data_IF_650534618001
#
_entry.id   IF_650534618001
#
_cell.length_a   1.000
_cell.length_b   1.000
_cell.length_c   1.000
_cell.angle_alpha   90.00
_cell.angle_beta   90.00
_cell.angle_gamma   90.00
#
_symmetry.space_group_name_H-M   'P 1'
#
loop_
_entity.id
_entity.type
_entity.pdbx_description
1 polymer ?
#
# COMPACT_ATOMS: atom_id res chain seq x y z
N UNK A 1 10.10 23.14 3.09
CA UNK A 1 10.55 21.39 2.38
C UNK A 1 9.86 22.04 1.51
N UNK A 2 9.91 22.26 -0.21
CA UNK A 2 9.28 22.24 -1.08
C UNK A 2 9.19 20.89 -1.46
N UNK A 3 8.25 20.02 -1.29
CA UNK A 3 7.88 18.66 -1.67
C UNK A 3 7.45 18.86 -3.07
N UNK A 4 7.66 19.27 -4.06
CA UNK A 4 7.10 19.54 -5.62
C UNK A 4 8.65 18.66 -6.21
N UNK A 5 8.43 18.12 -6.78
CA UNK A 5 9.70 17.34 -7.75
C UNK A 5 10.69 16.12 -7.15
N UNK A 6 9.83 15.03 -6.69
CA UNK A 6 10.23 13.77 -5.90
C UNK A 6 10.39 12.75 -7.51
N UNK A 7 11.15 12.63 -7.39
CA UNK A 7 11.58 11.49 -8.60
C UNK A 7 11.37 10.14 -8.64
N UNK A 8 10.48 9.63 -8.97
CA UNK A 8 10.06 8.13 -8.83
C UNK A 8 10.25 7.00 -10.43
N UNK A 9 10.87 6.34 -10.36
CA UNK A 9 11.50 5.54 -10.96
C UNK A 9 9.73 4.25 -11.11
N UNK A 10 9.83 4.10 -12.13
CA UNK A 10 8.48 3.03 -12.61
C UNK A 10 8.95 2.36 -14.38
N UNK A 11 9.71 1.10 -13.78
CA UNK A 11 10.64 0.31 -15.16
C UNK A 11 11.77 1.06 -15.38
N UNK A 12 12.07 1.81 -16.39
CA UNK A 12 12.79 2.55 -17.41
C UNK A 12 12.34 3.77 -17.36
N UNK A 13 11.49 4.18 -16.85
CA UNK A 13 10.95 6.00 -16.63
C UNK A 13 11.02 6.53 -15.38
N UNK A 14 11.00 7.68 -15.44
CA UNK A 14 11.34 8.61 -13.72
C UNK A 14 10.34 9.72 -14.32
N UNK A 15 9.43 9.37 -13.26
CA UNK A 15 8.11 10.47 -13.37
C UNK A 15 8.30 10.99 -11.99
N UNK A 16 8.20 12.17 -12.05
CA UNK A 16 7.82 13.77 -11.11
C UNK A 16 6.71 13.37 -10.58
N UNK A 17 6.87 13.42 -9.49
CA UNK A 17 5.34 13.35 -8.25
C UNK A 17 4.95 14.84 -7.20
N UNK A 18 4.30 15.25 -7.52
CA UNK A 18 3.95 16.54 -6.65
C UNK A 18 3.19 16.33 -5.62
N UNK A 19 3.45 16.89 -4.56
CA UNK A 19 2.61 16.40 -2.89
C UNK A 19 2.00 18.23 -3.01
N UNK A 20 0.91 18.08 -2.70
CA UNK A 20 -0.06 19.05 -2.43
C UNK A 20 -0.25 18.26 -0.85
N UNK A 21 -0.41 19.29 0.29
CA UNK A 21 -0.67 19.75 1.71
C UNK A 21 -1.55 20.12 2.28
N UNK A 22 -2.60 19.20 2.90
CA UNK A 22 -3.68 19.56 3.64
C UNK A 22 -3.13 19.20 5.23
N UNK A 23 -3.94 20.13 6.18
CA UNK A 23 -3.67 20.21 7.75
C UNK A 23 -4.81 20.64 8.13
N UNK A 24 -5.31 19.24 9.27
CA UNK A 24 -6.41 19.51 9.90
C UNK A 24 -6.43 19.53 11.51
N UNK A 25 -6.62 20.94 11.41
CA UNK A 25 -5.39 21.33 12.68
C UNK A 25 -6.43 20.79 14.05
N UNK A 26 -7.18 20.60 14.33
CA UNK A 26 -7.75 19.97 15.80
C UNK A 26 -7.70 18.62 15.74
N UNK A 27 -7.33 17.64 14.72
CA UNK A 27 -6.91 16.34 14.67
C UNK A 27 -5.23 16.23 14.89
N UNK A 28 -4.66 17.20 14.47
CA UNK A 28 -3.05 17.80 14.31
C UNK A 28 -2.88 16.82 13.37
N UNK A 29 -3.57 16.20 12.08
CA UNK A 29 -3.29 15.44 10.96
C UNK A 29 -2.88 16.36 9.80
N UNK A 30 -1.80 16.16 9.20
CA UNK A 30 -1.06 16.27 7.93
C UNK A 30 -1.51 15.38 7.09
N UNK A 31 -2.32 15.69 5.79
CA UNK A 31 -2.66 15.02 4.89
C UNK A 31 -1.45 14.96 3.57
N UNK A 32 -1.26 14.64 3.19
CA UNK A 32 -0.44 14.42 1.78
C UNK A 32 -1.54 13.59 0.76
N UNK A 33 -1.51 14.82 -0.49
CA UNK A 33 -1.93 14.16 -2.08
C UNK A 33 -0.90 14.04 -2.82
N UNK A 34 -0.87 12.55 -3.71
CA UNK A 34 0.45 12.40 -4.28
C UNK A 34 -0.22 12.82 -5.94
N UNK A 35 0.30 13.73 -6.35
CA UNK A 35 -0.50 13.94 -7.91
C UNK A 35 0.71 13.71 -8.80
N UNK A 36 0.40 13.56 -10.34
CA UNK A 36 1.25 13.61 -11.38
C UNK A 36 0.18 14.19 -12.62
N UNK A 37 1.18 14.70 -13.59
CA UNK A 37 -0.10 15.15 -14.45
C UNK A 37 -0.23 13.92 -15.99
N UNK A 38 1.09 12.84 -15.56
CA UNK A 38 0.76 11.48 -16.60
C UNK A 38 -0.10 10.67 -16.17
N UNK A 39 0.00 10.31 -14.87
CA UNK A 39 -1.01 9.24 -13.87
C UNK A 39 -2.29 9.67 -13.69
N UNK A 40 -2.41 10.34 -13.03
CA UNK A 40 -3.73 10.99 -12.16
C UNK A 40 -4.49 12.31 -13.01
N UNK A 41 -4.30 12.89 -14.19
CA UNK A 41 -5.50 13.63 -14.66
C UNK A 41 -6.25 12.76 -15.58
N UNK A 42 -7.14 12.37 -14.60
CA UNK A 42 -8.53 11.63 -15.52
C UNK A 42 -9.45 11.70 -14.56
N UNK A 43 -10.54 10.59 -15.00
CA UNK A 43 -11.96 11.09 -14.72
C UNK A 43 -12.64 9.58 -13.70
N UNK A 44 -11.85 8.42 -13.67
CA UNK A 44 -11.65 7.28 -12.60
C UNK A 44 -10.56 7.12 -11.94
N UNK A 45 -10.71 6.21 -10.70
CA UNK A 45 -9.45 5.36 -9.92
C UNK A 45 -9.10 4.82 -10.57
N UNK A 46 -9.29 3.77 -11.28
CA UNK A 46 -9.10 2.15 -11.25
C UNK A 46 -9.44 1.80 -12.41
N UNK A 47 -10.74 1.97 -12.91
CA UNK A 47 -11.86 1.68 -13.68
C UNK A 47 -12.23 3.22 -14.69
N UNK A 48 -12.59 2.79 -15.66
CA UNK A 48 -12.85 3.57 -16.90
C UNK A 48 -14.29 3.99 -16.43
N UNK A 49 -15.17 5.02 -15.98
CA UNK A 49 -16.29 5.54 -15.23
C UNK A 49 -17.85 5.32 -16.48
N UNK A 50 -17.35 5.12 -17.48
CA UNK A 50 -18.58 4.46 -18.21
C UNK A 50 -18.78 3.02 -18.70
N UNK A 51 -17.50 2.20 -18.57
CA UNK A 51 -17.50 0.83 -18.88
C UNK A 51 -17.25 -0.50 -17.88
N UNK A 52 -16.79 0.25 -16.82
CA UNK A 52 -16.39 -0.46 -15.31
C UNK A 52 -14.74 -1.41 -16.03
N UNK A 53 -13.98 -0.83 -17.15
CA UNK A 53 -12.82 -1.43 -17.08
C UNK A 53 -11.87 -0.98 -16.55
N UNK A 54 -10.98 -1.88 -16.48
CA UNK A 54 -9.39 -1.06 -15.53
C UNK A 54 -8.66 -0.54 -16.42
N UNK A 55 -8.21 0.57 -16.25
CA UNK A 55 -7.14 1.48 -17.32
C UNK A 55 -5.94 0.63 -17.59
N UNK A 56 -5.81 0.30 -18.51
CA UNK A 56 -4.04 -0.56 -18.93
C UNK A 56 -3.10 -0.32 -18.24
N UNK A 57 -2.91 1.21 -17.78
CA UNK A 57 -1.73 2.07 -17.07
C UNK A 57 -2.21 1.80 -15.62
N UNK A 58 -3.15 1.22 -15.03
CA UNK A 58 -3.11 0.88 -13.66
C UNK A 58 -1.93 0.26 -12.95
N UNK A 59 -0.96 -0.82 -13.52
CA UNK A 59 0.17 -1.26 -13.30
C UNK A 59 1.02 0.08 -12.90
N UNK A 60 1.28 0.53 -13.78
CA UNK A 60 2.38 1.60 -13.79
C UNK A 60 1.85 2.95 -12.84
N UNK A 61 0.78 3.26 -12.60
CA UNK A 61 0.10 4.08 -11.79
C UNK A 61 0.01 3.43 -10.10
N UNK A 62 -0.12 2.69 -9.77
CA UNK A 62 0.05 1.43 -8.85
C UNK A 62 1.23 1.55 -8.06
N UNK A 63 2.56 1.33 -8.78
CA UNK A 63 3.58 0.98 -8.76
C UNK A 63 4.06 2.30 -8.54
N UNK A 64 4.21 3.48 -9.01
CA UNK A 64 4.41 4.75 -9.20
C UNK A 64 3.78 5.51 -7.82
N UNK A 65 2.44 4.96 -7.38
CA UNK A 65 2.24 5.94 -6.09
C UNK A 65 2.69 5.06 -4.64
N UNK A 66 2.80 3.88 -4.94
CA UNK A 66 3.21 3.41 -3.55
C UNK A 66 5.04 3.29 -4.08
N UNK A 67 5.88 3.29 -4.64
CA UNK A 67 7.07 3.98 -4.54
C UNK A 67 6.96 5.17 -4.55
N UNK A 68 6.06 6.36 -5.08
CA UNK A 68 6.14 7.61 -4.28
C UNK A 68 6.03 7.75 -2.97
N UNK A 69 5.13 7.03 -2.07
CA UNK A 69 4.80 7.25 -0.52
C UNK A 69 5.99 7.20 0.66
N UNK A 70 6.30 5.93 -0.70
CA UNK A 70 7.87 5.63 0.58
C UNK A 70 9.01 6.84 0.04
N UNK A 71 9.18 7.07 -1.03
CA UNK A 71 10.05 8.53 -1.22
C UNK A 71 9.72 9.33 -0.84
N UNK A 72 8.26 9.48 -0.52
CA UNK A 72 7.69 10.95 0.06
C UNK A 72 8.29 10.94 1.83
N UNK A 73 8.12 9.97 1.88
CA UNK A 73 8.22 9.79 3.48
C UNK A 73 9.83 10.03 3.72
N UNK A 74 10.42 9.35 2.89
CA UNK A 74 12.40 9.30 2.95
C UNK A 74 12.83 11.13 2.51
N UNK A 75 12.00 11.37 1.77
CA UNK A 75 12.68 12.95 1.60
C UNK A 75 12.20 13.82 2.54
N UNK A 76 10.75 13.39 3.01
CA UNK A 76 10.57 14.33 4.59
C UNK A 76 11.26 14.06 5.96
N UNK A 77 11.76 12.93 5.85
CA UNK A 77 12.96 12.46 6.99
C UNK A 77 12.09 12.20 7.85
N UNK A 78 11.11 11.95 7.88
CA UNK A 78 9.91 11.48 8.89
C UNK A 78 9.89 9.71 9.55
N UNK A 79 10.36 9.74 10.38
CA UNK A 79 10.62 8.13 10.88
C UNK A 79 9.23 7.39 11.30
N UNK A 80 8.57 6.53 10.35
CA UNK A 80 7.02 6.46 11.01
C UNK A 80 7.16 4.97 12.40
N UNK A 81 6.67 5.09 13.02
CA UNK A 81 6.40 3.66 14.00
C UNK A 81 5.69 3.16 13.54
N UNK A 82 4.72 3.43 12.54
CA UNK A 82 3.40 2.50 11.83
C UNK A 82 3.38 2.83 10.41
N UNK A 83 3.34 1.95 9.68
CA UNK A 83 2.88 2.24 8.18
C UNK A 83 1.44 1.43 8.38
N UNK A 84 0.96 1.95 7.95
CA UNK A 84 -1.16 1.46 7.99
C UNK A 84 -0.94 1.76 6.43
N UNK A 85 -1.55 0.16 5.89
CA UNK A 85 -1.84 0.14 4.46
C UNK A 85 -3.32 -0.62 4.43
N UNK A 86 -3.86 0.29 3.39
CA UNK A 86 -5.52 0.20 3.12
C UNK A 86 -5.45 -1.02 1.98
N UNK A 87 -6.34 -1.62 2.27
CA UNK A 87 -6.41 -2.67 1.57
C UNK A 87 -5.78 -2.79 0.19
N UNK A 88 -6.01 -3.66 -1.60
CA UNK A 88 -5.24 -3.46 -2.47
C UNK A 88 -4.80 -2.66 -2.69
N UNK A 89 -4.86 -1.00 -3.11
CA UNK A 89 -4.01 -0.28 -3.83
C UNK A 89 -2.73 -0.16 -3.09
N UNK A 90 -2.86 -0.26 -2.18
CA UNK A 90 -1.88 -0.28 -0.70
C UNK A 90 -0.98 -1.45 -0.86
N UNK A 91 -1.61 -2.70 -1.50
CA UNK A 91 -0.63 -4.08 -1.41
C UNK A 91 1.28 -3.95 -1.64
N UNK A 92 1.47 -3.46 -2.24
CA UNK A 92 2.79 -3.39 -2.75
C UNK A 92 3.92 -2.64 -1.06
N UNK A 93 3.22 -1.46 -0.66
CA UNK A 93 4.35 -1.29 0.64
C UNK A 93 5.04 -1.77 1.06
N UNK A 94 4.19 -3.26 1.73
CA UNK A 94 4.92 -4.07 2.48
C UNK A 94 5.65 -4.84 2.08
N UNK A 95 5.50 -5.12 0.58
CA UNK A 95 6.44 -6.04 0.20
C UNK A 95 7.81 -4.85 -0.44
N UNK A 96 7.18 -3.90 -0.95
CA UNK A 96 8.54 -2.43 -0.80
C UNK A 96 9.60 -2.33 0.61
N UNK A 97 8.75 -2.01 1.91
CA UNK A 97 9.52 -1.96 2.61
C UNK A 97 10.45 -2.77 3.43
N UNK A 98 10.24 -4.23 3.40
CA UNK A 98 10.55 -5.45 3.52
C UNK A 98 12.03 -6.08 2.19
N UNK A 99 11.85 -5.17 1.32
CA UNK A 99 12.78 -5.66 -0.13
C UNK A 99 13.87 -4.44 -0.36
N UNK A 100 13.28 -3.63 -1.30
CA UNK A 100 13.38 -2.47 -1.87
C UNK A 100 14.35 -1.44 -0.67
N UNK A 101 13.09 -1.08 0.53
CA UNK A 101 13.79 -0.60 1.04
C UNK A 101 14.34 -0.59 2.57
N UNK A 102 14.38 -1.80 2.59
CA UNK A 102 14.80 -2.62 3.75
C UNK A 102 16.04 -2.38 4.80
N UNK A 103 17.03 -1.89 4.13
CA UNK A 103 17.68 -1.26 4.57
C UNK A 103 17.74 0.35 4.84
N UNK A 104 16.94 1.15 4.51
CA UNK A 104 16.55 2.36 4.98
C UNK A 104 16.54 2.59 6.26
N UNK A 105 17.23 3.40 6.84
CA UNK A 105 17.33 3.67 8.31
C UNK A 105 15.92 4.07 9.26
N UNK A 106 15.35 4.42 7.85
CA UNK A 106 14.37 5.59 8.22
C UNK A 106 12.90 4.82 8.62
N UNK A 107 13.02 3.55 8.04
CA UNK A 107 11.46 2.31 8.30
C UNK A 107 12.15 1.13 9.20
N UNK A 108 13.34 1.25 10.01
CA UNK A 108 14.15 0.05 10.81
C UNK A 108 13.37 -0.91 11.73
N UNK A 109 12.97 0.46 12.64
CA UNK A 109 12.03 0.39 13.53
C UNK A 109 10.34 0.08 13.40
N UNK A 110 9.61 0.64 11.42
CA UNK A 110 8.54 0.75 11.49
C UNK A 110 7.98 -0.96 11.22
N UNK A 111 6.54 -0.56 12.40
CA UNK A 111 5.91 -1.86 12.18
C UNK A 111 4.85 -1.66 10.92
N UNK A 112 4.26 -2.87 10.15
CA UNK A 112 3.64 -2.63 8.80
C UNK A 112 2.40 -3.15 8.83
N UNK A 113 1.33 -2.77 8.98
CA UNK A 113 -0.02 -3.17 9.44
C UNK A 113 -0.67 -3.69 7.87
N UNK A 114 -0.97 -4.37 7.41
CA UNK A 114 -2.12 -4.58 6.23
C UNK A 114 -3.37 -4.54 6.72
N UNK A 115 -4.97 -3.76 6.45
CA UNK A 115 -5.87 -4.05 7.05
C UNK A 115 -7.06 -4.44 5.69
N UNK A 116 -7.72 -5.10 5.83
CA UNK A 116 -8.22 -6.07 4.86
C UNK A 116 -9.79 -5.64 4.94
N UNK A 117 -10.17 -4.59 4.25
CA UNK A 117 -11.59 -4.07 4.52
C UNK A 117 -12.58 -4.81 3.96
N UNK A 118 -12.48 -4.80 2.48
CA UNK A 118 -13.92 -5.91 1.39
C UNK A 118 -13.19 -6.33 0.27
N UNK A 119 -13.91 -7.66 0.20
CA UNK A 119 -13.10 -8.09 -0.85
C UNK A 119 -13.41 -8.54 -2.22
N UNK A 120 -13.95 -7.38 -2.23
CA UNK A 120 -14.84 -7.06 -3.75
C UNK A 120 -14.17 -6.73 -5.02
N UNK A 121 -13.66 -7.85 -5.97
CA UNK A 121 -12.28 -7.89 -6.54
C UNK A 121 -12.01 -6.56 -7.07
N UNK A 122 -11.02 -6.06 -6.88
CA UNK A 122 -9.88 -5.54 -7.77
C UNK A 122 -8.81 -5.50 -7.72
N UNK A 123 -8.32 -6.47 -6.37
CA UNK A 123 -6.88 -6.55 -6.07
C UNK A 123 -6.02 -7.49 -7.28
N UNK A 124 -6.12 -8.11 -8.36
CA UNK A 124 -5.43 -8.55 -8.85
C UNK A 124 -4.92 -7.53 -10.03
N UNK A 125 -3.55 -7.58 -9.99
CA UNK A 125 -2.85 -7.23 -11.17
C UNK A 125 -2.69 -7.92 -12.28
N UNK A 126 -3.70 -7.51 -13.91
CA UNK A 126 -3.30 -8.63 -14.96
C UNK A 126 -2.31 -8.95 -15.55
N UNK A 127 -1.17 -8.73 -14.70
CA UNK A 127 0.40 -8.74 -15.21
C UNK A 127 1.57 -8.39 -13.68
N UNK A 128 2.26 -10.24 -14.03
CA UNK A 128 3.56 -9.68 -13.37
C UNK A 128 4.12 -8.27 -13.61
N UNK A 129 3.98 -7.51 -14.95
CA UNK A 129 4.69 -6.12 -14.74
C UNK A 129 5.19 -5.47 -13.79
N UNK A 130 3.66 -5.31 -13.21
CA UNK A 130 3.91 -4.29 -11.67
C UNK A 130 4.82 -4.75 -11.46
N UNK A 131 5.21 -5.79 -11.17
CA UNK A 131 6.58 -6.26 -10.22
C UNK A 131 7.80 -5.70 -11.01
N UNK A 132 8.10 -6.03 -12.07
CA UNK A 132 9.01 -5.71 -12.56
C UNK A 132 9.37 -3.77 -12.73
N UNK A 133 8.14 -3.42 -12.83
CA UNK A 133 8.50 -1.57 -12.59
C UNK A 133 8.53 -1.28 -10.96
N UNK A 134 8.50 -2.01 -9.99
CA UNK A 134 9.56 -1.48 -9.11
C UNK A 134 10.57 -1.79 -8.79
N UNK A 135 11.37 -1.98 -9.62
CA UNK A 135 13.12 -2.25 -9.45
C UNK A 135 12.87 -2.68 -8.50
N UNK A 136 12.71 -3.94 -7.92
CA UNK A 136 13.21 -5.16 -7.01
C UNK A 136 14.70 -5.30 -6.72
N UNK A 137 15.15 -5.70 -5.60
CA UNK A 137 16.43 -6.56 -5.86
C UNK A 137 16.80 -7.84 -6.68
N UNK A 138 17.41 -7.96 -6.70
CA UNK A 138 18.05 -8.95 -7.61
C UNK A 138 17.37 -10.73 -7.12
N UNK A 139 17.40 -10.91 -5.73
CA UNK A 139 17.21 -11.94 -4.76
C UNK A 139 16.23 -12.00 -4.41
N UNK A 140 15.24 -11.16 -5.38
CA UNK A 140 13.66 -11.46 -5.13
C UNK A 140 13.10 -12.27 -6.31
N UNK A 141 12.89 -13.32 -6.22
CA UNK A 141 12.09 -14.06 -7.22
C UNK A 141 10.90 -13.69 -7.63
N UNK A 142 10.36 -12.87 -8.78
CA UNK A 142 9.10 -12.48 -8.97
C UNK A 142 8.45 -13.31 -8.74
N UNK A 143 8.75 -14.54 -9.75
CA UNK A 143 7.89 -16.23 -9.83
C UNK A 143 7.04 -16.70 -8.83
N UNK A 144 7.62 -16.54 -7.51
CA UNK A 144 6.94 -16.70 -6.48
C UNK A 144 6.39 -15.68 -5.97
N UNK A 145 5.97 -14.58 -6.42
CA UNK A 145 5.18 -13.69 -6.37
C UNK A 145 3.59 -13.40 -7.09
N UNK A 146 3.74 -14.26 -8.16
CA UNK A 146 2.99 -14.35 -9.30
C UNK A 146 2.29 -15.96 -9.23
N UNK A 147 1.38 -15.83 -9.60
CA UNK A 147 0.14 -17.49 -10.12
C UNK A 147 0.12 -17.16 -11.71
N UNK A 148 0.30 -18.13 -12.84
CA UNK A 148 -0.23 -17.81 -14.09
C UNK A 148 0.19 -16.50 -14.82
N UNK A 149 1.27 -15.57 -14.35
CA UNK A 149 1.67 -14.59 -14.41
C UNK A 149 0.83 -13.59 -14.43
N UNK A 150 -0.20 -13.86 -13.38
CA UNK A 150 -0.98 -12.41 -12.49
C UNK A 150 -0.18 -12.32 -11.37
N UNK A 151 -0.63 -10.94 -10.75
CA UNK A 151 0.02 -10.63 -9.62
C UNK A 151 -1.00 -10.34 -8.45
N UNK A 152 -1.54 -10.72 -7.45
CA UNK A 152 -2.17 -10.24 -6.48
C UNK A 152 -1.60 -9.60 -5.35
N UNK A 153 -2.45 -8.29 -5.50
CA UNK A 153 -1.91 -7.08 -4.41
C UNK A 153 -2.92 -7.27 -2.96
N UNK A 154 -3.30 -7.85 -2.96
CA UNK A 154 -3.79 -8.00 -1.82
C UNK A 154 -2.85 -9.49 -1.23
N UNK A 155 -2.70 -10.34 -1.69
CA UNK A 155 -1.57 -11.67 -1.52
C UNK A 155 -0.48 -10.64 -0.75
N UNK A 156 0.20 -9.76 -1.75
CA UNK A 156 1.54 -9.39 -1.04
C UNK A 156 1.43 -8.67 0.05
N UNK A 157 0.43 -7.94 -0.13
CA UNK A 157 0.08 -7.36 1.43
C UNK A 157 -0.20 -7.96 2.94
N UNK A 158 -0.69 -9.32 2.47
CA UNK A 158 -0.80 -10.05 3.43
C UNK A 158 0.21 -10.75 4.08
N UNK A 159 0.89 -11.10 2.96
CA UNK A 159 1.94 -12.35 2.86
C UNK A 159 3.81 -11.39 3.90
N UNK A 160 3.58 -9.72 3.34
CA UNK A 160 4.78 -8.86 3.62
C UNK A 160 4.46 -8.11 4.99
N UNK A 161 3.47 -8.14 5.74
CA UNK A 161 3.00 -7.29 6.80
C UNK A 161 3.37 -7.46 7.83
N UNK A 162 3.99 -7.16 8.74
CA UNK A 162 4.11 -7.29 10.06
C UNK A 162 2.88 -8.23 11.19
N UNK A 163 1.66 -6.94 10.57
CA UNK A 163 0.38 -7.27 11.57
C UNK A 163 -0.80 -7.64 10.22
N UNK A 164 -1.83 -8.29 10.35
CA UNK A 164 -2.63 -8.44 9.52
C UNK A 164 -4.38 -7.78 10.56
N UNK A 165 -4.92 -7.00 10.04
CA UNK A 165 -6.10 -6.37 10.51
C UNK A 165 -7.22 -6.16 9.77
N UNK A 166 -8.27 -7.05 10.03
CA UNK A 166 -9.89 -6.83 9.39
C UNK A 166 -10.64 -6.23 10.36
N UNK A 167 -11.96 -5.97 9.73
CA UNK A 167 -13.24 -5.19 10.26
C UNK A 167 -14.15 -5.97 10.32
N UNK A 168 -14.98 -5.39 10.29
CA UNK A 168 -16.78 -6.04 10.76
C UNK A 168 -17.39 -6.65 9.71
N UNK A 169 -16.62 -6.31 8.43
CA UNK A 169 -17.49 -7.00 7.31
C UNK A 169 -16.79 -7.84 6.86
N UNK A 170 -15.46 -8.69 7.08
CA UNK A 170 -14.79 -9.21 6.42
C UNK A 170 -15.38 -11.08 7.02
N UNK A 171 -15.68 -11.84 6.07
CA UNK A 171 -16.12 -12.90 6.66
C UNK A 171 -15.59 -14.41 6.76
N UNK A 172 -15.76 -15.31 6.22
CA UNK A 172 -15.13 -16.78 6.38
C UNK A 172 -14.27 -16.55 4.58
N UNK A 173 -14.21 -15.91 3.85
CA UNK A 173 -13.91 -15.92 2.20
C UNK A 173 -11.97 -15.79 2.13
N UNK A 174 -11.47 -15.21 3.30
CA UNK A 174 -9.73 -15.16 3.15
C UNK A 174 -9.31 -16.30 4.38
N UNK A 175 -10.21 -17.26 4.83
CA UNK A 175 -9.84 -18.23 6.32
C UNK A 175 -8.78 -18.95 5.22
N UNK A 176 -8.81 -19.69 4.03
CA UNK A 176 -7.71 -20.57 3.41
C UNK A 176 -6.98 -19.60 3.00
N UNK A 177 -6.96 -18.53 2.50
CA UNK A 177 -5.43 -17.51 2.04
C UNK A 177 -4.60 -17.34 3.52
N UNK A 178 -5.03 -17.06 4.53
CA UNK A 178 -4.77 -17.01 5.75
C UNK A 178 -3.87 -17.94 6.47
N UNK A 179 -4.80 -19.24 5.93
CA UNK A 179 -4.44 -20.89 6.61
C UNK A 179 -2.90 -21.19 6.08
N UNK A 180 -3.17 -21.11 4.46
CA UNK A 180 -1.92 -20.76 3.46
C UNK A 180 -0.94 -20.01 3.57
N UNK A 181 -1.16 -18.98 4.15
CA UNK A 181 0.08 -18.35 4.31
C UNK A 181 0.28 -17.92 5.96
N UNK A 182 -0.25 -18.73 6.77
CA UNK A 182 -0.05 -18.54 8.19
C UNK A 182 0.29 -17.68 8.94
N UNK A 183 -1.21 -16.43 8.50
CA UNK A 183 -1.46 -15.75 9.28
C UNK A 183 -2.66 -15.81 9.71
N UNK A 184 -2.62 -15.30 11.21
CA UNK A 184 -3.96 -15.08 11.93
C UNK A 184 -4.55 -13.28 12.39
N UNK A 185 -5.32 -13.10 11.75
CA UNK A 185 -5.66 -11.73 11.04
C UNK A 185 -6.30 -11.32 12.88
N UNK A 186 -5.76 -10.40 13.24
CA UNK A 186 -6.69 -9.25 14.43
C UNK A 186 -7.85 -8.66 13.70
N UNK A 187 -8.85 -9.30 14.98
CA UNK A 187 -9.93 -8.26 14.17
C UNK A 187 -10.68 -7.21 14.93
N UNK A 188 -10.61 -6.20 14.39
CA UNK A 188 -10.95 -4.84 15.28
C UNK A 188 -12.22 -4.46 14.48
N UNK A 189 -13.32 -4.45 15.40
CA UNK A 189 -14.61 -4.53 15.01
C UNK A 189 -15.28 -3.86 16.19
N UNK A 190 -16.63 -3.15 16.09
CA UNK A 190 -17.41 -2.60 16.63
C UNK A 190 -18.59 -1.34 16.13
N UNK A 191 -19.09 -0.58 16.32
CA UNK A 191 -18.78 0.99 16.41
C UNK A 191 -18.27 1.88 15.87
N UNK A 192 -18.34 2.70 15.20
CA UNK A 192 -17.41 3.67 14.57
C UNK A 192 -16.35 4.29 15.68
N UNK A 193 -16.84 5.03 16.66
CA UNK A 193 -16.80 4.85 17.86
C UNK A 193 -15.71 3.86 18.88
N UNK A 194 -15.93 2.84 18.93
CA UNK A 194 -15.71 2.02 19.13
C UNK A 194 -14.10 1.30 18.45
N UNK A 195 -14.01 1.39 17.23
CA UNK A 195 -13.15 0.74 16.64
C UNK A 195 -11.87 1.39 16.43
N UNK A 196 -11.92 3.14 16.55
CA UNK A 196 -11.27 4.00 16.53
C UNK A 196 -10.61 4.00 17.77
N UNK A 197 -11.07 3.79 18.76
CA UNK A 197 -10.59 3.97 20.56
C UNK A 197 -9.98 2.02 20.28
N UNK A 198 -9.93 1.11 19.67
CA UNK A 198 -9.54 -0.09 19.63
C UNK A 198 -8.10 -0.20 18.64
N UNK A 199 -8.19 0.60 17.73
CA UNK A 199 -6.92 1.20 16.48
C UNK A 199 -5.98 1.44 17.41
N UNK A 200 -6.04 2.51 18.25
CA UNK A 200 -5.28 3.59 19.28
C UNK A 200 -4.46 2.39 19.98
N UNK A 201 -5.96 1.85 20.86
CA UNK A 201 -4.81 0.32 21.63
C UNK A 201 -4.07 -0.62 20.90
N UNK A 202 -4.36 -0.53 19.55
CA UNK A 202 -3.81 -1.43 19.12
C UNK A 202 -2.21 -0.75 18.77
N UNK A 203 -2.87 0.24 18.14
CA UNK A 203 -1.12 1.07 17.65
C UNK A 203 -0.17 1.53 18.58
N UNK A 204 -1.07 1.54 20.37
CA UNK A 204 -0.24 1.75 20.94
C UNK A 204 0.78 0.40 21.83
N UNK A 205 0.18 -0.45 21.20
CA UNK A 205 0.80 -1.91 21.61
C UNK A 205 1.56 -2.32 20.88
N UNK A 206 1.62 -1.86 19.45
CA UNK A 206 2.51 -2.12 18.62
C UNK A 206 3.59 -1.40 17.78
N UNK A 207 3.89 -0.30 18.58
CA UNK A 207 4.23 1.24 18.31
C UNK A 207 5.30 0.74 19.10
N UNK A 208 6.74 1.11 19.15
CA UNK A 208 7.99 1.22 20.10
C UNK A 208 7.95 2.50 20.94
#
# INVERSE_FOLDING_TARGET
IRLSGIEVEVGDNVESMKIKVASIPNAKLQVYFLDNDTYFKRKGLFKKPNTDEFYEDNAERLAFYNKGVLETVMKLGWEPDIIHCHDWPAGLIPLLVKTKYKDEAIFKNTQVIYNLHHPENEGQADTAKILELLGLPEDIDINKLTDNGKVDLLRLGLQFSDHVVTGNYLKDEFNDTFEELGIKPHQIQGSPEDVSEKFAEYYNKIAK
#
